data_IF_136227857044
#
_entry.id   IF_136227857044
#
_cell.length_a   1.000
_cell.length_b   1.000
_cell.length_c   1.000
_cell.angle_alpha   90.00
_cell.angle_beta   90.00
_cell.angle_gamma   90.00
#
_symmetry.space_group_name_H-M   'P 1'
#
loop_
_entity.id
_entity.type
_entity.pdbx_description
1 polymer ?
#
# COMPACT_ATOMS: atom_id res chain seq x y z
N UNK A 1 -52.18 23.33 20.95
CA UNK A 1 -51.12 22.52 21.82
C UNK A 1 -50.14 21.79 20.80
N UNK A 2 -49.10 22.82 20.74
CA UNK A 2 -48.12 22.33 19.76
C UNK A 2 -47.43 21.33 20.08
N UNK A 3 -47.52 20.83 19.51
CA UNK A 3 -45.98 19.48 19.58
C UNK A 3 -45.31 19.16 18.40
N UNK A 4 -43.88 20.11 18.98
CA UNK A 4 -43.14 20.34 17.86
C UNK A 4 -42.22 18.60 17.89
N UNK A 5 -42.17 17.81 16.57
CA UNK A 5 -41.05 16.99 16.91
C UNK A 5 -39.70 17.51 16.13
N UNK A 6 -38.99 17.17 17.42
CA UNK A 6 -37.66 16.85 17.21
C UNK A 6 -37.05 16.45 16.13
N UNK A 7 -36.79 16.35 14.71
CA UNK A 7 -35.97 16.20 13.94
C UNK A 7 -34.73 15.99 14.37
N UNK A 8 -34.01 14.89 15.13
CA UNK A 8 -32.48 14.41 15.73
C UNK A 8 -31.57 14.26 14.10
N UNK A 9 -31.28 15.93 13.35
CA UNK A 9 -30.05 15.29 12.22
C UNK A 9 -29.22 14.39 12.82
N UNK A 10 -28.98 13.57 12.49
CA UNK A 10 -28.38 12.19 12.46
C UNK A 10 -27.05 12.62 11.50
N UNK A 11 -25.95 13.43 11.70
CA UNK A 11 -24.56 14.33 11.31
C UNK A 11 -24.05 12.70 10.94
N UNK A 12 -24.31 12.41 9.76
CA UNK A 12 -22.54 11.13 9.81
C UNK A 12 -21.91 11.84 9.60
N UNK A 13 -20.47 11.62 10.10
CA UNK A 13 -19.38 12.00 9.99
C UNK A 13 -18.71 11.07 9.09
N UNK A 14 -19.10 11.19 7.59
CA UNK A 14 -17.99 10.36 6.92
C UNK A 14 -16.56 10.63 6.94
N UNK A 15 -15.73 10.14 7.60
CA UNK A 15 -14.66 10.07 7.41
C UNK A 15 -13.36 10.37 5.93
N UNK A 16 -13.13 11.04 5.90
CA UNK A 16 -12.54 11.64 4.66
C UNK A 16 -11.14 10.41 4.90
N UNK A 17 -11.50 9.06 4.41
CA UNK A 17 -10.56 8.18 4.03
C UNK A 17 -9.64 8.96 3.04
N UNK A 18 -8.34 9.45 2.93
CA UNK A 18 -7.59 9.81 2.48
C UNK A 18 -7.76 9.07 0.73
N UNK A 19 -7.94 9.58 -0.31
CA UNK A 19 -7.60 8.68 -1.58
C UNK A 19 -5.90 8.31 -1.85
N UNK A 20 -6.11 7.16 -2.61
CA UNK A 20 -4.91 6.78 -2.19
C UNK A 20 -3.76 6.76 -3.62
N UNK A 21 -3.33 7.65 -3.89
CA UNK A 21 -2.52 8.37 -4.81
C UNK A 21 -1.67 7.68 -5.53
N UNK A 22 -1.28 7.14 -6.90
CA UNK A 22 -0.25 6.53 -7.75
C UNK A 22 1.25 7.46 -7.53
N UNK A 23 1.61 7.70 -6.34
CA UNK A 23 2.81 8.39 -5.48
C UNK A 23 3.26 7.88 -4.65
N UNK A 24 4.67 7.51 -4.56
CA UNK A 24 5.38 7.00 -3.56
C UNK A 24 5.10 7.33 -1.98
N UNK A 25 5.09 8.67 -2.11
CA UNK A 25 4.31 9.28 -0.75
C UNK A 25 3.02 8.92 -0.28
N UNK A 26 2.41 8.53 -0.93
CA UNK A 26 0.49 7.93 -0.41
C UNK A 26 0.58 6.60 -0.70
N UNK A 27 1.52 5.99 -1.06
CA UNK A 27 1.70 4.73 -1.40
C UNK A 27 2.11 4.33 0.16
N UNK A 28 3.40 4.74 0.54
CA UNK A 28 4.51 4.74 1.72
C UNK A 28 3.20 5.05 2.68
N UNK A 29 2.37 6.15 2.88
CA UNK A 29 1.71 6.38 3.79
C UNK A 29 0.57 5.64 4.28
N UNK A 30 -0.10 5.39 3.22
CA UNK A 30 -1.40 4.50 2.92
C UNK A 30 -1.55 2.78 2.89
N UNK A 31 -0.22 2.66 3.03
CA UNK A 31 -0.12 1.22 2.57
C UNK A 31 1.03 0.52 3.38
N UNK A 32 1.88 1.05 2.96
CA UNK A 32 3.40 0.30 3.58
C UNK A 32 3.45 0.71 5.25
N UNK A 33 2.88 1.80 5.60
CA UNK A 33 2.83 2.15 7.13
C UNK A 33 2.00 1.16 7.80
N UNK A 34 0.92 0.05 7.19
CA UNK A 34 -0.15 -0.54 7.62
C UNK A 34 0.29 -1.73 7.15
N UNK A 35 1.11 -2.20 6.41
CA UNK A 35 0.63 -3.37 6.14
C UNK A 35 2.40 -4.23 6.11
N UNK A 36 3.29 -3.30 5.87
CA UNK A 36 4.61 -3.52 5.91
C UNK A 36 6.03 -3.30 6.67
N UNK A 37 6.03 -2.24 7.01
CA UNK A 37 7.26 -1.58 8.52
C UNK A 37 6.94 -2.18 9.17
N UNK A 38 6.66 -3.03 9.50
CA UNK A 38 6.34 -3.58 10.76
C UNK A 38 7.49 -5.36 10.33
N UNK A 39 7.56 -5.36 9.38
CA UNK A 39 9.20 -6.26 9.08
C UNK A 39 9.88 -5.64 8.13
N UNK A 40 9.56 -5.21 7.53
CA UNK A 40 10.19 -4.42 6.63
C UNK A 40 11.41 -2.91 6.89
N UNK A 41 12.09 -3.05 8.03
CA UNK A 41 12.62 -2.09 8.82
C UNK A 41 14.03 -2.47 9.23
N UNK A 42 14.95 -1.81 9.43
CA UNK A 42 16.24 -1.87 9.80
C UNK A 42 16.69 -3.25 10.75
N UNK A 43 15.51 -3.33 12.18
CA UNK A 43 15.71 -4.45 12.24
C UNK A 43 14.71 -5.42 12.44
N UNK A 44 13.71 -5.56 11.81
CA UNK A 44 13.16 -6.57 10.90
C UNK A 44 13.36 -8.21 10.44
N UNK A 45 12.36 -8.46 10.44
CA UNK A 45 12.48 -9.82 9.76
C UNK A 45 13.28 -9.89 7.74
N UNK A 46 12.10 -8.95 7.44
CA UNK A 46 12.08 -7.97 6.13
C UNK A 46 13.44 -6.98 5.66
N UNK A 47 14.10 -7.20 6.52
CA UNK A 47 15.15 -5.85 6.87
C UNK A 47 16.08 -5.77 5.39
N UNK A 48 15.65 -6.71 5.00
CA UNK A 48 16.92 -6.86 3.14
C UNK A 48 16.00 -6.24 1.99
N UNK A 49 14.98 -5.80 2.56
CA UNK A 49 14.27 -5.43 1.78
C UNK A 49 13.37 -3.54 2.37
N UNK A 50 13.76 -2.93 2.36
CA UNK A 50 13.67 -1.45 3.17
C UNK A 50 12.65 -1.02 2.03
N UNK A 51 11.97 -0.09 2.08
CA UNK A 51 10.68 -0.14 1.23
C UNK A 51 10.64 2.00 1.13
N UNK A 52 12.02 2.35 1.66
CA UNK A 52 12.56 3.90 1.00
C UNK A 52 12.30 3.84 -0.58
N UNK A 53 11.92 4.94 -0.99
CA UNK A 53 11.93 4.79 -2.47
C UNK A 53 13.40 4.26 -3.05
N UNK A 54 14.41 5.43 -2.13
CA UNK A 54 15.89 4.63 -2.93
C UNK A 54 16.15 3.22 -3.04
N UNK A 55 15.91 2.23 -2.18
CA UNK A 55 15.99 1.12 -1.77
C UNK A 55 15.24 0.66 -2.82
N UNK A 56 14.14 0.44 -2.81
CA UNK A 56 13.14 0.08 -3.95
C UNK A 56 13.58 0.41 -5.56
N UNK A 57 13.86 1.50 -5.69
CA UNK A 57 14.56 1.80 -7.26
C UNK A 57 15.98 1.42 -7.09
N UNK A 58 16.89 1.11 -6.51
CA UNK A 58 18.41 0.50 -6.51
C UNK A 58 18.30 -0.74 -6.42
N UNK A 59 17.15 -1.43 -6.10
CA UNK A 59 17.69 -2.74 -5.18
C UNK A 59 17.99 -3.90 -6.28
N UNK A 60 18.80 -4.48 -5.71
CA UNK A 60 19.26 -5.69 -6.50
C UNK A 60 18.45 -6.84 -7.04
N UNK A 61 16.65 -7.12 -6.75
CA UNK A 61 15.87 -7.44 -6.56
C UNK A 61 14.95 -7.12 -7.61
N UNK A 62 15.19 -6.24 -8.40
CA UNK A 62 14.39 -5.47 -9.51
C UNK A 62 13.16 -4.75 -8.82
N UNK A 63 12.81 -4.33 -7.73
CA UNK A 63 11.67 -4.44 -6.84
C UNK A 63 10.98 -3.63 -7.61
N UNK A 64 11.17 -2.24 -8.04
CA UNK A 64 10.98 -1.43 -8.97
C UNK A 64 11.33 -1.36 -10.29
N UNK A 65 10.84 -1.61 -11.01
CA UNK A 65 11.73 -1.16 -12.73
C UNK A 65 10.25 -0.10 -13.48
N UNK A 66 10.92 0.93 -13.10
CA UNK A 66 10.52 2.31 -13.94
C UNK A 66 9.44 1.98 -15.37
N UNK A 67 8.51 2.18 -15.39
CA UNK A 67 7.71 1.84 -16.37
C UNK A 67 7.37 0.42 -16.78
N UNK A 68 7.53 -0.60 -15.98
CA UNK A 68 7.73 -1.96 -16.16
C UNK A 68 7.28 -2.53 -14.92
N UNK A 69 5.76 -2.35 -14.57
CA UNK A 69 5.50 -3.09 -13.68
C UNK A 69 5.22 -4.16 -13.69
N UNK A 70 5.07 -5.00 -14.85
CA UNK A 70 5.14 -6.57 -14.56
C UNK A 70 5.73 -7.54 -14.34
N UNK A 71 7.48 -6.90 -14.71
CA UNK A 71 8.69 -7.18 -14.18
C UNK A 71 8.91 -6.99 -13.10
N UNK A 72 8.30 -5.93 -11.67
CA UNK A 72 9.16 -5.37 -11.30
C UNK A 72 8.85 -6.05 -9.73
N UNK A 73 9.80 -6.81 -9.11
CA UNK A 73 9.52 -7.60 -8.13
C UNK A 73 8.39 -7.25 -6.86
N UNK A 74 8.38 -5.97 -6.78
CA UNK A 74 7.08 -5.60 -5.55
C UNK A 74 5.89 -6.28 -6.01
N UNK A 75 5.39 -5.49 -7.27
CA UNK A 75 4.23 -6.16 -7.68
C UNK A 75 4.14 -7.89 -8.11
N UNK A 76 5.23 -8.51 -8.80
CA UNK A 76 5.10 -9.76 -8.14
C UNK A 76 4.98 -10.56 -7.64
N UNK A 77 5.54 -9.74 -6.28
CA UNK A 77 5.42 -10.43 -4.85
C UNK A 77 4.07 -10.30 -3.66
N UNK A 78 3.14 -9.05 -4.43
CA UNK A 78 1.98 -8.80 -4.25
C UNK A 78 0.89 -9.42 -5.03
N UNK A 79 1.31 -9.98 -5.51
CA UNK A 79 0.20 -10.91 -6.77
C UNK A 79 0.56 -12.15 -6.75
N UNK A 80 1.15 -12.56 -5.90
CA UNK A 80 1.83 -14.30 -5.38
C UNK A 80 0.28 -14.91 -4.75
N UNK A 81 -0.11 -15.97 -4.95
CA UNK A 81 -0.92 -16.64 -3.97
C UNK A 81 -0.51 -17.63 -3.53
N UNK A 82 0.61 -17.66 -3.26
CA UNK A 82 1.53 -18.72 -2.24
C UNK A 82 1.84 -18.84 -1.12
N UNK A 83 2.57 -19.29 -0.29
CA UNK A 83 2.97 -18.93 0.69
C UNK A 83 4.46 -17.99 0.74
N UNK A 84 4.78 -17.38 -0.51
CA UNK A 84 5.88 -16.17 -0.95
C UNK A 84 4.71 -14.82 -0.79
N UNK A 85 3.71 -15.17 -0.80
CA UNK A 85 3.11 -13.38 -0.97
C UNK A 85 3.52 -13.01 0.28
N UNK A 86 3.61 -11.58 -0.23
CA UNK A 86 3.39 -10.45 0.98
C UNK A 86 2.44 -9.56 1.10
N UNK A 87 1.47 -9.42 2.01
CA UNK A 87 2.35 -9.84 3.24
C UNK A 87 2.20 -11.26 3.34
N UNK A 88 3.17 -11.88 3.88
CA UNK A 88 2.84 -13.77 4.43
C UNK A 88 1.25 -14.07 4.98
N UNK A 89 0.82 -15.23 4.07
CA UNK A 89 -0.99 -15.51 4.04
C UNK A 89 -1.04 -15.60 6.12
N UNK A 90 0.07 -15.85 6.72
CA UNK A 90 0.00 -16.59 8.10
C UNK A 90 0.53 -15.54 8.98
N UNK A 91 1.21 -13.98 8.54
CA UNK A 91 0.87 -13.04 9.16
C UNK A 91 -0.97 -12.03 9.86
N UNK A 92 0.04 -11.52 10.90
CA UNK A 92 -1.02 -11.14 11.06
C UNK A 92 -2.11 -9.97 10.29
N UNK A 93 -0.75 -9.21 9.04
CA UNK A 93 -1.56 -8.30 8.14
C UNK A 93 -2.33 -9.13 7.02
N UNK A 94 -3.04 -8.25 6.82
CA UNK A 94 -4.15 -8.86 5.23
C UNK A 94 -3.28 -8.88 4.14
N UNK A 95 -3.52 -9.30 2.94
CA UNK A 95 -2.89 -9.25 2.01
C UNK A 95 -3.55 -7.82 1.35
N UNK A 96 -2.48 -6.89 0.66
CA UNK A 96 -2.77 -5.75 -0.07
C UNK A 96 -4.08 -6.26 -0.76
N UNK A 97 -5.02 -5.05 -0.90
CA UNK A 97 -6.04 -5.14 -1.74
C UNK A 97 -6.09 -5.32 -3.25
N UNK A 98 -6.65 -5.79 -4.05
CA UNK A 98 -6.25 -5.54 -5.88
C UNK A 98 -6.18 -3.76 -5.88
N UNK A 99 -7.18 -3.20 -5.14
CA UNK A 99 -7.30 -1.86 -5.76
C UNK A 99 -6.38 -0.80 -5.14
N UNK A 100 -5.39 -1.25 -4.15
CA UNK A 100 -3.88 -0.97 -3.35
C UNK A 100 -3.05 -1.46 -4.38
N UNK A 101 -2.81 -2.29 -5.29
CA UNK A 101 -1.91 -2.88 -5.89
C UNK A 101 -2.33 -2.49 -7.38
N UNK A 102 -3.71 -1.97 -7.85
CA UNK A 102 -3.64 -0.98 -9.01
C UNK A 102 -2.82 0.06 -9.00
N UNK A 103 -2.93 0.94 -7.86
CA UNK A 103 -2.08 2.23 -7.64
C UNK A 103 -1.08 1.76 -7.36
N UNK A 104 -0.31 1.13 -6.72
CA UNK A 104 1.35 1.00 -6.69
C UNK A 104 1.71 1.03 -8.39
N UNK A 105 1.26 -0.54 -9.01
CA UNK A 105 1.22 -0.86 -10.42
C UNK A 105 1.09 0.35 -11.16
N UNK A 106 0.03 1.57 -10.98
CA UNK A 106 0.06 2.65 -11.63
C UNK A 106 1.72 3.92 -11.50
N UNK A 107 1.69 3.90 -10.26
CA UNK A 107 2.84 4.85 -9.86
C UNK A 107 4.52 3.95 -11.03
N UNK A 108 4.34 2.91 -10.73
CA UNK A 108 5.74 2.29 -11.70
C UNK A 108 5.19 2.27 -12.82
N UNK A 109 4.10 2.15 -13.72
CA UNK A 109 3.66 2.80 -15.05
C UNK A 109 4.09 4.22 -14.96
N UNK A 110 4.19 4.62 -14.07
CA UNK A 110 4.11 6.35 -14.33
C UNK A 110 5.82 6.85 -14.00
N UNK A 111 6.86 5.43 -14.13
CA UNK A 111 8.09 5.89 -14.04
C UNK A 111 8.56 5.77 -12.72
N UNK A 112 7.90 5.81 -11.70
CA UNK A 112 8.29 5.88 -9.75
C UNK A 112 9.14 7.70 -9.69
N UNK A 113 8.36 8.20 -10.24
CA UNK A 113 9.66 9.54 -10.66
C UNK A 113 9.05 10.74 -9.26
N UNK A 114 8.49 10.76 -8.92
CA UNK A 114 7.71 11.48 -7.99
C UNK A 114 8.96 12.07 -6.46
#
# INVERSE_FOLDING_TARGET
MKLLCFVSSLILFAGTAKALEPTYESISREVFQYSCYDCHHATGTGKRVPLDKASLLNSPLELVIPYNPDESGLILALERNDDKRMPPPDDIYDAVTKEEILIIRKWIENGAQD
#
